data_IF_457594087757
#
_entry.id   IF_457594087757
#
_cell.length_a   1.000
_cell.length_b   1.000
_cell.length_c   1.000
_cell.angle_alpha   90.00
_cell.angle_beta   90.00
_cell.angle_gamma   90.00
#
_symmetry.space_group_name_H-M   'P 1'
#
loop_
_entity.id
_entity.type
_entity.pdbx_description
1 polymer ?
#
# COMPACT_ATOMS: atom_id res chain seq x y z
N UNK A 1 8.59 -10.27 -3.56
CA UNK A 1 7.68 -10.91 -2.66
C UNK A 1 6.02 -9.92 -2.59
N UNK A 2 5.20 -9.82 -2.68
CA UNK A 2 3.46 -8.94 -2.10
C UNK A 2 3.03 -9.49 -1.06
N UNK A 3 2.75 -8.35 -0.23
CA UNK A 3 1.81 -8.43 1.25
C UNK A 3 0.82 -8.22 0.89
N UNK A 4 -0.19 -8.30 1.08
CA UNK A 4 -1.48 -7.68 0.76
C UNK A 4 -2.87 -8.32 1.65
N UNK A 5 -4.07 -7.66 2.11
CA UNK A 5 -5.19 -8.29 2.49
C UNK A 5 -5.65 -9.13 1.46
N UNK A 6 -6.84 -9.24 2.14
CA UNK A 6 -7.90 -10.85 1.51
C UNK A 6 -8.78 -10.10 1.12
N UNK A 7 -9.33 -8.67 0.14
CA UNK A 7 -9.69 -8.11 -0.34
C UNK A 7 -10.39 -9.24 -1.35
N UNK A 8 -11.23 -9.52 -2.21
CA UNK A 8 -11.96 -10.41 -2.85
C UNK A 8 -11.22 -10.39 -4.35
N UNK A 9 -10.98 -9.46 -4.64
CA UNK A 9 -10.22 -9.13 -5.31
C UNK A 9 -8.79 -10.20 -5.37
N UNK A 10 -8.05 -9.59 -4.70
CA UNK A 10 -6.89 -10.74 -4.43
C UNK A 10 -6.96 -12.04 -4.33
N UNK A 11 -8.20 -12.25 -4.06
CA UNK A 11 -8.42 -13.37 -3.84
C UNK A 11 -9.31 -14.25 -5.22
N UNK A 12 -9.63 -13.96 -6.02
CA UNK A 12 -10.15 -14.52 -7.63
C UNK A 12 -8.99 -14.73 -8.27
N UNK A 13 -9.78 -16.03 -9.29
CA UNK A 13 -9.54 -16.94 -9.67
C UNK A 13 -8.69 -16.37 -10.75
N UNK A 14 -9.14 -14.77 -11.39
CA UNK A 14 -8.14 -14.53 -12.30
C UNK A 14 -6.57 -13.57 -12.05
N UNK A 15 -6.67 -13.14 -10.35
CA UNK A 15 -5.31 -12.82 -9.65
C UNK A 15 -4.52 -13.94 -9.12
N UNK A 16 -4.95 -15.70 -9.10
CA UNK A 16 -4.39 -16.49 -8.99
C UNK A 16 -3.68 -16.83 -10.20
N UNK A 17 -4.44 -16.98 -11.08
CA UNK A 17 -3.77 -17.13 -12.57
C UNK A 17 -2.58 -16.09 -12.92
N UNK A 18 -2.44 -15.17 -12.75
CA UNK A 18 -1.67 -13.63 -12.59
C UNK A 18 -1.01 -13.89 -11.68
N UNK A 19 -0.56 -14.68 -10.44
CA UNK A 19 0.24 -14.88 -9.71
C UNK A 19 1.50 -16.14 -9.67
N UNK A 20 0.41 -17.18 -10.43
CA UNK A 20 1.00 -18.04 -10.99
C UNK A 20 1.66 -18.28 -12.49
N UNK A 21 1.62 -17.36 -13.08
CA UNK A 21 2.14 -17.02 -14.44
C UNK A 21 3.45 -16.09 -14.11
N UNK A 22 3.97 -15.84 -12.39
CA UNK A 22 5.06 -14.77 -12.50
C UNK A 22 5.61 -16.26 -11.03
N UNK A 23 6.74 -16.96 -11.76
CA UNK A 23 7.49 -17.68 -10.90
C UNK A 23 8.44 -17.07 -9.42
N UNK A 24 8.74 -15.70 -9.90
CA UNK A 24 9.54 -15.07 -9.36
C UNK A 24 8.97 -13.85 -8.06
N UNK A 25 6.83 -14.44 -8.19
CA UNK A 25 5.95 -13.76 -7.12
C UNK A 25 5.89 -14.30 -5.64
N UNK A 26 6.51 -14.33 -4.54
CA UNK A 26 6.06 -14.96 -3.77
C UNK A 26 5.26 -13.94 -2.84
N UNK A 27 3.73 -14.51 -3.11
CA UNK A 27 2.58 -13.83 -2.45
C UNK A 27 2.65 -14.26 -0.64
N UNK A 28 1.94 -12.89 0.38
CA UNK A 28 2.11 -13.35 1.56
C UNK A 28 0.41 -12.73 1.86
N UNK A 29 -0.05 -13.32 2.00
CA UNK A 29 -1.68 -13.02 2.25
C UNK A 29 -2.01 -13.06 4.01
N UNK A 30 -2.56 -11.75 4.51
CA UNK A 30 -2.47 -11.13 5.56
C UNK A 30 -3.79 -11.98 6.55
N UNK A 31 -3.75 -12.16 7.53
CA UNK A 31 -5.31 -12.52 8.18
C UNK A 31 -6.66 -11.37 7.47
N UNK A 32 -7.74 -12.16 7.63
CA UNK A 32 -8.75 -11.47 7.93
C UNK A 32 -8.89 -10.21 8.77
N UNK A 33 -9.34 -8.85 8.32
CA UNK A 33 -9.66 -8.28 9.30
C UNK A 33 -8.54 -7.71 10.51
N UNK A 34 -7.40 -7.99 9.79
CA UNK A 34 -6.13 -7.41 10.37
C UNK A 34 -5.10 -6.46 9.83
N UNK A 35 -5.75 -5.28 9.44
CA UNK A 35 -5.06 -4.01 9.19
C UNK A 35 -3.78 -3.55 9.54
N UNK A 36 -3.41 -4.28 11.09
CA UNK A 36 -2.26 -3.58 11.70
C UNK A 36 -0.83 -4.24 10.63
N UNK A 37 -0.93 -5.65 10.33
CA UNK A 37 0.51 -5.98 9.63
C UNK A 37 0.25 -5.35 7.92
N UNK A 38 -0.85 -5.17 7.90
CA UNK A 38 -0.92 -4.14 6.23
C UNK A 38 0.02 -2.99 6.38
N UNK A 39 1.27 -2.44 5.65
CA UNK A 39 1.74 -1.32 5.61
C UNK A 39 1.46 -0.45 4.45
N UNK A 40 0.69 -0.76 4.16
CA UNK A 40 -0.31 0.60 3.02
C UNK A 40 -1.48 1.16 3.57
N UNK A 41 -1.70 0.68 5.20
CA UNK A 41 -2.61 1.53 6.12
C UNK A 41 -1.57 2.37 6.35
N UNK A 42 -0.31 2.54 6.80
CA UNK A 42 0.74 3.86 7.09
C UNK A 42 0.43 5.02 5.91
N UNK A 43 0.38 4.22 4.59
CA UNK A 43 0.54 5.37 3.21
C UNK A 43 -0.76 5.59 3.52
N UNK A 44 -1.98 5.17 3.80
CA UNK A 44 -3.38 5.61 3.46
C UNK A 44 -3.22 6.85 4.63
N UNK A 45 -2.94 6.79 5.83
CA UNK A 45 -3.14 7.21 7.05
C UNK A 45 -2.07 9.01 6.65
N UNK A 46 -0.85 8.42 6.54
CA UNK A 46 -0.18 9.72 6.14
C UNK A 46 -0.98 10.78 5.12
N UNK A 47 -1.42 9.78 3.45
CA UNK A 47 -1.80 10.74 2.85
C UNK A 47 -3.33 11.57 3.18
N UNK A 48 -4.23 10.72 3.99
CA UNK A 48 -4.92 11.09 4.32
C UNK A 48 -4.84 12.14 5.23
N UNK A 49 -3.91 12.25 6.18
CA UNK A 49 -3.59 13.83 7.28
C UNK A 49 -2.84 14.69 6.07
N UNK A 50 -2.74 14.35 4.97
CA UNK A 50 -1.65 15.37 4.26
C UNK A 50 -2.85 16.50 3.18
N UNK A 51 -4.09 14.94 2.96
CA UNK A 51 -5.32 15.60 2.34
C UNK A 51 -6.20 16.87 3.42
N UNK A 52 -6.08 16.53 4.58
CA UNK A 52 -7.10 17.07 5.65
C UNK A 52 -7.87 18.36 5.49
N UNK A 53 -6.85 19.59 5.00
CA UNK A 53 -7.18 20.80 5.02
C UNK A 53 -6.93 21.03 3.52
N UNK A 54 -7.02 20.65 2.69
CA UNK A 54 -7.56 20.17 0.88
C UNK A 54 -9.00 20.66 1.01
N UNK A 55 -8.93 21.60 0.47
CA UNK A 55 -10.27 21.74 -0.50
C UNK A 55 -10.76 21.84 -2.34
N UNK A 56 -9.97 20.69 -3.05
CA UNK A 56 -10.25 20.58 -4.08
C UNK A 56 -11.69 20.96 -5.02
N UNK A 57 -11.62 21.88 -6.15
CA UNK A 57 -12.94 22.22 -6.70
C UNK A 57 -13.15 21.16 -7.27
N UNK A 58 -12.49 19.83 -7.71
CA UNK A 58 -13.50 18.95 -8.08
C UNK A 58 -12.63 17.33 -8.02
N UNK A 59 -13.16 16.31 -9.12
CA UNK A 59 -12.14 15.03 -8.54
C UNK A 59 -11.00 15.14 -8.88
N UNK A 60 -10.79 15.64 -10.64
CA UNK A 60 -9.09 15.86 -10.93
C UNK A 60 -8.39 16.29 -10.36
N UNK A 61 -8.81 17.30 -9.80
CA UNK A 61 -7.62 18.14 -8.81
C UNK A 61 -7.43 17.47 -7.84
N UNK A 62 -8.15 16.92 -7.32
CA UNK A 62 -8.11 15.96 -6.26
C UNK A 62 -7.38 15.10 -6.73
N UNK A 63 -7.06 13.87 -7.80
CA UNK A 63 -6.97 12.87 -7.86
C UNK A 63 -5.34 13.65 -8.46
N UNK A 64 -5.08 14.95 -9.09
CA UNK A 64 -4.07 15.53 -9.26
C UNK A 64 -3.44 15.30 -8.04
N UNK A 65 -3.39 16.26 -6.58
CA UNK A 65 -3.27 16.54 -5.74
C UNK A 65 -2.56 15.02 -4.70
N UNK A 66 -3.35 14.20 -4.79
CA UNK A 66 -3.35 12.46 -4.55
C UNK A 66 -2.01 12.06 -4.89
N UNK A 67 -1.90 11.56 -6.25
CA UNK A 67 -0.67 11.38 -7.33
C UNK A 67 0.15 12.18 -6.62
N UNK A 68 0.40 13.61 -6.95
CA UNK A 68 1.57 14.33 -6.37
C UNK A 68 2.02 13.82 -4.97
N UNK A 69 1.38 13.69 -4.06
CA UNK A 69 1.39 13.64 -2.55
C UNK A 69 2.25 11.93 -2.74
N UNK A 70 1.58 11.12 -3.27
CA UNK A 70 1.94 9.78 -3.43
C UNK A 70 3.47 9.44 -3.93
N UNK A 71 3.63 10.31 -5.23
CA UNK A 71 5.05 10.64 -5.57
C UNK A 71 6.07 11.02 -4.92
N UNK A 72 5.85 11.52 -4.16
CA UNK A 72 6.93 12.38 -2.74
C UNK A 72 6.92 11.66 -1.89
N UNK A 73 5.75 11.05 -1.57
CA UNK A 73 6.46 9.39 -0.37
C UNK A 73 7.59 8.56 -0.88
N UNK A 74 6.78 8.31 -2.54
CA UNK A 74 7.70 7.32 -3.56
C UNK A 74 9.51 7.54 -2.89
N UNK A 75 9.83 8.68 -3.20
CA UNK A 75 11.09 9.26 -2.93
C UNK A 75 11.74 9.30 -1.73
N UNK A 76 10.67 8.85 -0.76
CA UNK A 76 11.53 9.02 0.79
C UNK A 76 11.30 7.68 1.40
N UNK A 77 12.23 7.34 1.22
CA UNK A 77 12.67 5.79 1.58
C UNK A 77 12.49 5.64 3.08
N UNK A 78 12.93 6.32 4.08
CA UNK A 78 12.76 6.15 5.19
C UNK A 78 11.31 6.67 5.70
N UNK A 79 10.68 7.20 5.01
CA UNK A 79 9.04 7.10 5.32
C UNK A 79 8.57 6.06 4.81
N UNK A 80 9.02 5.50 3.68
CA UNK A 80 8.27 4.29 3.49
C UNK A 80 8.89 3.07 4.38
N UNK A 81 9.96 3.14 4.88
CA UNK A 81 10.63 1.92 5.96
C UNK A 81 10.15 2.13 7.18
N UNK A 82 9.69 3.19 7.57
CA UNK A 82 8.81 3.59 8.57
C UNK A 82 7.88 2.68 8.67
N UNK A 83 6.70 2.61 7.56
CA UNK A 83 5.42 2.36 7.44
C UNK A 83 5.43 0.95 7.48
N UNK A 84 7.02 0.15 7.27
CA UNK A 84 7.00 -1.28 7.31
C UNK A 84 7.29 -1.67 8.71
N UNK A 85 8.10 -0.80 9.15
CA UNK A 85 8.55 -1.49 10.51
C UNK A 85 7.58 -0.91 11.66
N UNK A 86 6.42 0.04 11.22
CA UNK A 86 4.97 0.28 12.40
C UNK A 86 4.46 -0.88 12.11
N UNK A 87 4.24 -2.01 11.37
CA UNK A 87 4.03 -3.40 11.06
C UNK A 87 4.39 -4.52 12.11
N UNK A 88 5.58 -4.25 12.67
CA UNK A 88 6.52 -5.22 13.07
C UNK A 88 7.03 -6.01 12.75
N UNK A 89 7.56 -5.56 10.75
CA UNK A 89 7.92 -6.62 9.68
C UNK A 89 9.48 -5.33 9.86
N UNK A 90 10.27 -5.89 10.15
CA UNK A 90 12.07 -5.93 10.15
C UNK A 90 12.75 -6.49 9.00
N UNK A 91 12.65 -5.47 7.80
CA UNK A 91 13.46 -5.78 6.83
C UNK A 91 14.82 -5.94 6.89
N UNK A 92 14.79 -7.37 7.05
CA UNK A 92 16.46 -7.92 7.18
C UNK A 92 17.08 -7.46 5.01
N UNK A 93 18.05 -6.83 5.33
CA UNK A 93 18.31 -6.84 4.20
C UNK A 93 18.73 -8.55 3.64
N UNK A 94 18.56 -8.98 2.25
CA UNK A 94 19.29 -10.31 1.70
C UNK A 94 20.43 -10.34 1.68
#
# INVERSE_FOLDING_TARGET
>A
MLVWDNDRHHLSRVMRAMIEARPWLTVFQLPSYAPEPNPAEGVWSALKRALANLAPHDIDELAAMVATKLKRMQYRSGLLDGFIAQTGFILEPP
#
